data_IF_805234726518
#
_entry.id   IF_805234726518
#
_cell.length_a   1.000
_cell.length_b   1.000
_cell.length_c   1.000
_cell.angle_alpha   90.00
_cell.angle_beta   90.00
_cell.angle_gamma   90.00
#
_symmetry.space_group_name_H-M   'P 1'
#
loop_
_entity.id
_entity.type
_entity.pdbx_description
1 polymer ?
#
# COMPACT_ATOMS: atom_id res chain seq x y z
N UNK A 1 -17.32 -5.88 -5.80
CA UNK A 1 -18.58 -5.68 -4.93
C UNK A 1 -18.33 -4.09 -4.40
N UNK A 2 -19.78 -3.48 -3.81
CA UNK A 2 -20.01 -1.99 -3.67
C UNK A 2 -20.62 -1.80 -2.44
N UNK A 3 -19.64 -0.93 -1.77
CA UNK A 3 -20.07 -1.18 0.02
C UNK A 3 -21.32 -0.08 0.05
N UNK A 4 -22.32 -0.06 0.54
CA UNK A 4 -23.34 0.62 0.78
C UNK A 4 -24.10 0.61 2.06
N UNK A 5 -24.70 1.33 2.52
CA UNK A 5 -25.45 1.83 4.04
C UNK A 5 -26.34 0.70 3.82
N UNK A 6 -26.53 0.55 4.94
CA UNK A 6 -27.89 -0.66 5.71
C UNK A 6 -28.77 0.18 5.97
N UNK A 7 -29.88 0.62 5.14
CA UNK A 7 -30.89 1.58 5.90
C UNK A 7 -32.10 0.90 6.79
N UNK A 8 -32.15 -0.56 6.23
CA UNK A 8 -33.03 -1.58 6.95
C UNK A 8 -32.43 -2.03 8.67
N UNK A 9 -31.23 -1.28 9.00
CA UNK A 9 -30.65 -1.84 9.69
C UNK A 9 -31.33 -1.61 11.34
N UNK A 10 -31.29 -2.28 12.51
CA UNK A 10 -31.85 -2.39 13.64
C UNK A 10 -30.98 -1.55 14.58
N UNK A 11 -29.50 -1.51 14.27
CA UNK A 11 -28.27 -0.96 14.96
C UNK A 11 -28.39 0.42 14.87
N UNK A 12 -28.31 1.26 16.34
CA UNK A 12 -28.05 2.37 16.14
C UNK A 12 -26.90 3.00 15.65
N UNK A 13 -25.87 2.28 15.23
CA UNK A 13 -24.89 3.10 15.07
C UNK A 13 -25.02 3.32 13.79
N UNK A 14 -23.69 3.30 12.29
CA UNK A 14 -24.02 3.25 10.82
C UNK A 14 -23.56 2.24 10.50
N UNK A 15 -24.06 0.94 9.68
CA UNK A 15 -23.91 -0.20 9.31
C UNK A 15 -23.32 -0.26 7.78
N UNK A 16 -22.52 -0.03 7.19
CA UNK A 16 -21.87 -0.32 6.01
C UNK A 16 -21.74 -2.11 5.54
N UNK A 17 -22.70 -2.37 4.75
CA UNK A 17 -23.14 -4.03 3.94
C UNK A 17 -21.99 -3.87 2.76
N UNK A 18 -21.17 -5.20 2.76
CA UNK A 18 -20.18 -5.39 2.11
C UNK A 18 -20.61 -6.21 0.81
N UNK A 19 -21.66 -6.58 0.71
CA UNK A 19 -22.10 -7.79 0.20
C UNK A 19 -21.90 -9.24 0.62
N UNK A 20 -21.94 -10.26 -0.01
CA UNK A 20 -21.48 -11.66 0.28
C UNK A 20 -20.13 -12.15 0.12
N UNK A 21 -19.28 -12.51 1.12
CA UNK A 21 -17.50 -13.22 1.22
C UNK A 21 -18.07 -14.35 1.59
N UNK A 22 -16.47 -15.39 1.02
CA UNK A 22 -16.01 -16.41 2.36
C UNK A 22 -15.08 -15.79 3.09
N UNK A 23 -15.56 -16.79 4.01
CA UNK A 23 -14.84 -16.98 5.04
C UNK A 23 -14.26 -17.79 5.82
N UNK A 24 -12.84 -17.86 6.83
CA UNK A 24 -12.62 -18.83 6.82
C UNK A 24 -11.26 -19.05 6.05
N UNK A 25 -10.37 -19.55 6.76
CA UNK A 25 -9.14 -19.54 6.10
C UNK A 25 -9.42 -20.99 5.18
N UNK A 26 -9.28 -22.06 5.15
CA UNK A 26 -9.42 -23.52 4.43
C UNK A 26 -10.73 -23.18 3.10
N UNK A 27 -12.00 -21.97 3.41
CA UNK A 27 -12.65 -21.95 2.68
C UNK A 27 -11.59 -21.04 1.46
N UNK A 28 -11.16 -19.75 1.88
CA UNK A 28 -10.57 -19.30 1.35
C UNK A 28 -9.27 -19.31 0.66
N UNK A 29 -8.91 -20.34 1.12
CA UNK A 29 -7.57 -21.27 0.23
C UNK A 29 -8.27 -22.11 -0.83
N UNK A 30 -9.34 -22.39 -0.81
CA UNK A 30 -9.75 -23.61 -1.83
C UNK A 30 -10.71 -22.52 -2.67
N UNK A 31 -11.27 -21.47 -2.30
CA UNK A 31 -11.61 -20.14 -3.87
C UNK A 31 -10.83 -20.38 -4.93
N UNK A 32 -11.86 -20.98 -6.14
CA UNK A 32 -11.21 -20.94 -7.30
C UNK A 32 -10.41 -19.69 -7.75
N UNK A 33 -11.12 -18.43 -7.77
CA UNK A 33 -10.86 -17.08 -7.89
C UNK A 33 -10.31 -16.37 -7.09
N UNK A 34 -8.68 -16.14 -7.43
CA UNK A 34 -7.99 -15.42 -6.60
C UNK A 34 -8.08 -13.80 -6.66
N UNK A 35 -8.76 -13.66 -7.93
CA UNK A 35 -9.53 -11.99 -7.65
C UNK A 35 -10.65 -11.92 -6.56
N UNK A 36 -11.57 -12.57 -6.87
CA UNK A 36 -12.60 -12.56 -6.12
C UNK A 36 -11.89 -12.51 -4.38
N UNK A 37 -11.17 -13.21 -4.02
CA UNK A 37 -11.13 -13.61 -2.48
C UNK A 37 -10.27 -11.76 -2.36
N UNK A 38 -9.68 -11.52 -3.37
CA UNK A 38 -8.70 -10.34 -3.19
C UNK A 38 -9.66 -9.15 -2.88
N UNK A 39 -10.78 -9.19 -3.96
CA UNK A 39 -12.27 -8.04 -3.89
C UNK A 39 -13.13 -8.08 -2.34
N UNK A 40 -12.92 -9.22 -2.03
CA UNK A 40 -13.71 -9.81 -0.95
C UNK A 40 -12.82 -8.83 0.52
N UNK A 41 -11.70 -9.63 0.37
CA UNK A 41 -10.70 -8.94 1.52
C UNK A 41 -10.93 -7.41 1.56
N UNK A 42 -10.09 -6.86 0.63
CA UNK A 42 -10.28 -4.86 0.41
C UNK A 42 -11.59 -4.50 0.54
N UNK A 43 -13.19 -5.05 -0.08
CA UNK A 43 -13.95 -4.59 0.53
C UNK A 43 -14.34 -4.64 2.25
N UNK A 44 -14.17 -5.60 2.75
CA UNK A 44 -14.22 -5.65 4.39
C UNK A 44 -13.31 -4.26 4.62
N UNK A 45 -11.91 -4.31 4.05
CA UNK A 45 -10.67 -3.75 4.77
C UNK A 45 -11.39 -2.18 4.59
N UNK A 46 -11.67 -1.91 3.51
CA UNK A 46 -12.13 -0.58 3.07
C UNK A 46 -13.25 -0.13 4.07
N UNK A 47 -14.51 -1.07 4.48
CA UNK A 47 -15.86 -0.66 5.08
C UNK A 47 -14.79 -0.52 6.72
N UNK A 48 -14.21 -1.32 6.95
CA UNK A 48 -13.49 -1.10 8.75
C UNK A 48 -12.50 -0.09 8.53
N UNK A 49 -11.73 0.27 7.58
CA UNK A 49 -11.11 1.56 7.59
C UNK A 49 -12.12 2.51 7.65
N UNK A 50 -12.94 2.71 6.80
CA UNK A 50 -14.31 4.16 7.21
C UNK A 50 -14.59 4.54 7.86
N UNK A 51 -14.74 3.27 8.74
CA UNK A 51 -15.68 3.29 10.05
C UNK A 51 -14.73 3.52 11.29
N UNK A 52 -13.66 3.05 11.34
CA UNK A 52 -12.70 3.79 12.21
C UNK A 52 -12.37 5.29 11.59
N UNK A 53 -12.10 5.63 10.47
CA UNK A 53 -11.96 7.63 10.38
C UNK A 53 -13.54 7.97 10.82
N UNK A 54 -14.64 7.61 11.26
CA UNK A 54 -15.59 8.21 11.27
C UNK A 54 -16.83 7.93 12.07
N UNK A 55 -15.98 7.61 13.38
CA UNK A 55 -16.86 7.64 14.53
C UNK A 55 -17.23 6.05 14.74
N UNK A 56 -16.58 4.93 14.51
CA UNK A 56 -17.08 3.78 14.63
C UNK A 56 -18.48 3.29 13.78
N UNK A 57 -19.22 1.76 13.87
CA UNK A 57 -20.02 1.14 13.50
C UNK A 57 -20.22 0.03 13.31
N UNK A 58 -20.89 -0.97 12.22
CA UNK A 58 -20.76 -2.30 12.32
C UNK A 58 -20.34 -2.33 10.45
N UNK A 59 -19.35 -3.79 10.61
CA UNK A 59 -19.64 -4.26 8.95
C UNK A 59 -20.61 -5.00 9.05
N UNK A 60 -21.15 -5.36 8.02
CA UNK A 60 -22.57 -6.56 7.53
C UNK A 60 -21.74 -6.85 6.53
N UNK A 61 -21.17 -8.56 6.40
CA UNK A 61 -21.49 -9.11 5.16
C UNK A 61 -22.17 -10.62 5.60
N UNK A 62 -22.98 -11.02 4.41
CA UNK A 62 -23.82 -11.78 4.35
C UNK A 62 -22.30 -13.32 4.14
N UNK A 63 -22.28 -14.36 4.38
CA UNK A 63 -21.91 -15.51 4.56
C UNK A 63 -22.16 -16.40 3.28
N UNK A 64 -21.47 -16.56 2.05
CA UNK A 64 -21.45 -16.86 1.46
C UNK A 64 -21.23 -18.29 1.63
N UNK A 65 -20.28 -19.25 2.25
CA UNK A 65 -20.16 -20.78 2.04
C UNK A 65 -20.93 -21.02 3.45
N UNK A 66 -21.71 -22.07 2.99
CA UNK A 66 -23.02 -22.68 4.12
C UNK A 66 -22.33 -23.31 5.48
N UNK A 67 -21.36 -23.88 5.19
CA UNK A 67 -21.19 -24.23 6.50
C UNK A 67 -19.58 -24.28 7.27
N UNK A 68 -19.93 -22.52 7.54
CA UNK A 68 -18.79 -21.85 7.86
C UNK A 68 -19.60 -21.56 9.29
N UNK A 69 -18.18 -21.76 10.33
CA UNK A 69 -18.22 -21.33 12.23
C UNK A 69 -17.07 -20.67 11.85
N UNK A 70 -18.15 -19.37 12.49
CA UNK A 70 -16.53 -18.36 12.81
C UNK A 70 -15.52 -19.04 14.21
N UNK A 71 -16.38 -19.68 14.99
CA UNK A 71 -15.56 -20.06 16.29
C UNK A 71 -14.20 -21.29 15.91
N UNK A 72 -14.83 -22.04 14.79
CA UNK A 72 -13.66 -23.19 14.06
C UNK A 72 -13.26 -22.35 13.00
N UNK A 73 -13.38 -21.99 12.06
CA UNK A 73 -13.08 -21.35 11.14
C UNK A 73 -12.44 -20.28 10.94
N UNK A 74 -12.20 -19.16 12.33
CA UNK A 74 -12.02 -17.89 12.21
C UNK A 74 -12.37 -16.92 11.13
N UNK A 75 -11.62 -16.06 10.80
CA UNK A 75 -12.32 -14.97 9.24
C UNK A 75 -11.30 -15.15 8.27
N UNK A 76 -10.28 -15.82 8.53
CA UNK A 76 -9.23 -16.13 7.63
C UNK A 76 -7.82 -15.16 7.57
N UNK A 77 -6.50 -15.45 7.11
CA UNK A 77 -5.23 -15.11 7.18
C UNK A 77 -5.09 -13.73 6.73
N UNK A 78 -6.02 -13.58 5.43
CA UNK A 78 -5.76 -12.77 4.42
C UNK A 78 -6.65 -11.14 5.39
N UNK A 79 -7.66 -11.50 5.76
CA UNK A 79 -8.45 -10.47 6.55
C UNK A 79 -7.56 -10.12 7.89
N UNK A 80 -7.00 -10.90 8.70
CA UNK A 80 -6.49 -10.86 9.78
C UNK A 80 -4.80 -10.01 9.02
N UNK A 81 -4.21 -10.35 8.12
CA UNK A 81 -2.97 -9.56 7.91
C UNK A 81 -3.79 -8.14 7.54
N UNK A 82 -4.68 -7.71 6.40
CA UNK A 82 -5.18 -6.31 6.81
C UNK A 82 -5.52 -6.02 7.65
N UNK A 83 -5.83 -6.21 8.52
CA UNK A 83 -5.98 -5.61 9.92
C UNK A 83 -5.20 -5.14 10.72
N UNK A 84 -4.29 -5.86 10.65
CA UNK A 84 -2.73 -5.58 11.18
C UNK A 84 -2.19 -4.68 9.98
N UNK A 85 -2.40 -4.84 9.21
CA UNK A 85 -2.00 -3.02 8.23
C UNK A 85 -2.30 -1.93 8.65
N UNK A 86 -3.71 -2.25 8.77
CA UNK A 86 -4.29 -0.90 9.42
C UNK A 86 -4.01 -0.83 10.70
N UNK A 87 -4.00 -1.52 11.41
CA UNK A 87 -3.96 -1.28 12.72
C UNK A 87 -2.71 -2.27 13.86
N UNK A 88 -2.47 -1.58 14.84
CA UNK A 88 -1.58 -2.56 15.54
C UNK A 88 -1.97 -3.47 16.53
N UNK A 89 -3.35 -3.00 16.83
CA UNK A 89 -4.23 -4.16 17.98
C UNK A 89 -5.46 -4.41 17.38
N UNK A 90 -5.72 -4.92 16.46
CA UNK A 90 -6.85 -5.36 15.88
C UNK A 90 -7.89 -5.30 16.90
N UNK A 91 -8.16 -6.62 17.86
CA UNK A 91 -8.78 -6.50 18.56
C UNK A 91 -8.79 -5.61 19.36
N UNK A 92 -8.26 -4.76 19.65
CA UNK A 92 -8.89 -3.32 20.75
C UNK A 92 -10.21 -2.65 20.14
N UNK A 93 -10.29 -2.41 18.65
CA UNK A 93 -11.08 -2.10 17.99
C UNK A 93 -11.84 -2.81 17.24
N UNK A 94 -11.48 -4.11 16.86
CA UNK A 94 -12.59 -4.72 16.26
C UNK A 94 -13.20 -6.16 16.67
N UNK A 95 -14.55 -6.35 16.85
CA UNK A 95 -14.98 -7.34 17.40
C UNK A 95 -15.93 -7.88 16.55
N UNK A 96 -15.40 -9.60 16.10
CA UNK A 96 -16.56 -9.98 15.67
C UNK A 96 -17.66 -10.90 16.10
N UNK A 97 -18.76 -11.18 14.93
CA UNK A 97 -19.43 -11.38 15.09
C UNK A 97 -20.30 -12.56 14.20
N UNK A 98 -20.98 -13.74 14.27
CA UNK A 98 -21.22 -14.65 13.20
C UNK A 98 -22.90 -14.50 13.79
N UNK A 99 -23.87 -13.51 13.47
CA UNK A 99 -25.39 -13.91 13.23
C UNK A 99 -26.33 -14.63 12.78
N UNK A 100 -26.90 -15.45 12.48
CA UNK A 100 -27.30 -16.70 11.30
C UNK A 100 -26.26 -16.65 10.08
N UNK A 101 -26.82 -16.14 8.44
CA UNK A 101 -26.62 -15.77 7.71
C UNK A 101 -25.62 -14.91 7.36
N UNK A 102 -25.20 -14.32 8.52
CA UNK A 102 -24.42 -12.56 8.38
C UNK A 102 -23.35 -13.20 9.64
N UNK A 103 -22.42 -12.40 8.99
CA UNK A 103 -20.93 -11.95 9.61
C UNK A 103 -20.65 -10.39 9.96
N UNK A 104 -20.62 -10.03 11.57
CA UNK A 104 -21.09 -8.56 11.87
C UNK A 104 -19.20 -8.04 12.62
N UNK A 105 -18.80 -6.59 12.04
CA UNK A 105 -17.50 -6.41 12.63
C UNK A 105 -18.33 -5.60 13.15
N UNK A 106 -17.80 -4.97 14.50
CA UNK A 106 -18.15 -4.03 15.33
C UNK A 106 -16.89 -3.07 15.71
N UNK A 107 -16.58 -2.09 14.83
CA UNK A 107 -15.83 -1.26 14.98
C UNK A 107 -15.74 -0.42 15.83
N UNK A 108 -15.04 0.00 16.56
CA UNK A 108 -14.36 1.24 17.63
C UNK A 108 -14.10 2.74 16.87
N UNK A 109 -14.53 3.76 17.20
CA UNK A 109 -13.61 4.71 16.39
C UNK A 109 -12.40 4.69 16.86
N UNK A 110 -11.46 4.93 15.53
CA UNK A 110 -10.03 5.47 16.31
C UNK A 110 -9.78 6.76 16.75
N UNK A 111 -9.39 6.91 17.87
CA UNK A 111 -9.43 8.38 18.37
C UNK A 111 -7.83 8.52 18.31
N UNK A 112 -7.30 9.80 17.93
CA UNK A 112 -5.72 9.75 17.74
C UNK A 112 -5.25 9.81 18.97
N UNK A 113 -4.17 8.84 19.11
CA UNK A 113 -3.45 9.22 20.19
C UNK A 113 -2.22 9.51 19.87
N UNK A 114 -1.31 9.45 20.87
CA UNK A 114 0.29 10.23 20.95
C UNK A 114 1.28 9.42 19.55
N UNK A 115 0.66 9.04 18.59
CA UNK A 115 1.22 8.72 17.45
C UNK A 115 1.18 9.87 16.66
N UNK A 116 0.39 10.42 16.95
CA UNK A 116 -0.09 12.16 15.93
C UNK A 116 -0.83 11.70 14.45
N UNK A 117 -1.24 10.14 14.44
CA UNK A 117 -1.84 9.92 12.95
C UNK A 117 -3.28 9.98 13.37
N UNK A 118 -3.81 10.89 12.19
CA UNK A 118 -5.13 11.46 12.93
C UNK A 118 -6.38 10.35 11.95
N UNK A 119 -5.32 9.70 10.64
CA UNK A 119 -6.42 9.32 9.80
C UNK A 119 -5.93 7.96 9.38
N UNK A 120 -6.46 6.43 9.97
CA UNK A 120 -5.66 5.80 9.44
C UNK A 120 -6.46 5.40 7.92
N UNK A 121 -4.99 4.92 6.73
CA UNK A 121 -5.32 4.46 5.59
C UNK A 121 -4.89 2.65 5.12
N UNK A 122 -5.94 2.59 4.45
CA UNK A 122 -5.47 1.01 3.94
C UNK A 122 -3.88 1.16 3.08
N UNK A 123 -4.15 2.14 2.28
CA UNK A 123 -2.44 2.45 1.55
C UNK A 123 -2.23 3.84 1.50
N UNK A 124 -1.24 4.35 1.60
CA UNK A 124 -0.79 5.68 1.77
C UNK A 124 -0.69 6.26 0.37
N UNK A 125 -0.28 5.21 -0.70
CA UNK A 125 0.34 5.66 -1.65
C UNK A 125 1.65 6.62 -1.53
N UNK A 126 2.53 6.52 -0.27
CA UNK A 126 3.43 7.81 -0.75
C UNK A 126 4.44 6.97 -0.47
N UNK A 127 5.50 6.96 -1.58
CA UNK A 127 6.68 5.79 -1.79
C UNK A 127 7.59 7.34 -1.65
N UNK A 128 8.86 6.13 -1.12
CA UNK A 128 10.08 6.41 -1.14
C UNK A 128 11.12 5.73 -1.92
N UNK A 129 12.08 6.28 -2.23
CA UNK A 129 13.42 5.31 -2.27
C UNK A 129 14.27 4.82 -1.35
N UNK A 130 14.14 3.93 -1.61
CA UNK A 130 15.35 2.59 -0.29
C UNK A 130 16.25 2.06 -1.20
N UNK A 131 17.28 2.17 -0.94
CA UNK A 131 18.54 1.45 -1.60
C UNK A 131 18.32 1.71 -3.40
N UNK A 132 17.87 0.20 -3.93
CA UNK A 132 17.44 0.02 -4.81
C UNK A 132 15.77 -0.47 -5.09
N UNK A 133 14.86 0.04 -4.24
CA UNK A 133 13.63 0.01 -4.44
C UNK A 133 12.66 0.92 -4.32
N UNK A 134 11.54 1.00 -4.40
CA UNK A 134 10.51 1.98 -4.21
C UNK A 134 9.32 1.70 -3.24
N UNK A 135 9.38 1.61 -2.04
CA UNK A 135 9.11 1.56 -0.96
C UNK A 135 7.66 2.03 -0.16
N UNK A 136 6.52 1.70 -0.13
CA UNK A 136 5.34 2.16 0.63
C UNK A 136 5.69 3.09 1.79
N UNK A 137 5.97 3.75 1.91
CA UNK A 137 5.99 4.62 3.79
C UNK A 137 4.48 3.93 4.61
N UNK A 138 4.60 3.43 5.46
CA UNK A 138 3.15 3.03 6.22
C UNK A 138 3.20 4.94 7.12
N UNK A 139 1.60 4.57 7.40
CA UNK A 139 0.79 5.73 7.81
C UNK A 139 2.10 6.03 8.98
N UNK A 140 2.13 6.00 10.35
CA UNK A 140 2.93 6.51 10.70
C UNK A 140 4.53 6.96 10.48
N UNK A 141 4.94 6.27 9.59
CA UNK A 141 6.50 6.77 8.69
C UNK A 141 6.20 7.66 7.68
N UNK A 142 4.89 8.01 7.11
CA UNK A 142 4.75 8.57 6.40
C UNK A 142 4.39 10.00 7.18
N UNK A 143 3.83 10.02 8.18
CA UNK A 143 3.52 10.98 8.70
C UNK A 143 4.65 12.15 9.50
N UNK A 144 5.39 11.40 9.86
CA UNK A 144 6.68 11.45 10.65
C UNK A 144 7.43 12.61 9.15
N UNK A 145 7.31 11.77 7.83
CA UNK A 145 7.53 12.27 6.93
C UNK A 145 7.25 13.21 6.48
N UNK A 146 6.09 13.66 6.46
CA UNK A 146 5.31 14.81 6.11
C UNK A 146 5.96 16.14 7.19
N UNK A 147 5.65 15.68 8.37
CA UNK A 147 6.21 16.31 9.27
C UNK A 147 7.52 17.05 9.19
N UNK A 148 8.37 16.26 8.99
CA UNK A 148 10.08 16.57 8.68
C UNK A 148 10.26 17.88 7.43
N UNK A 149 9.42 17.29 6.12
CA UNK A 149 9.81 18.02 5.24
C UNK A 149 8.91 19.71 5.32
N UNK A 150 8.05 19.30 6.27
CA UNK A 150 7.47 20.89 6.27
C UNK A 150 8.30 21.53 7.53
N UNK A 151 8.79 21.36 8.29
CA UNK A 151 9.81 21.93 8.75
C UNK A 151 11.13 22.19 8.80
N UNK A 152 11.50 21.55 7.29
CA UNK A 152 12.52 21.95 6.58
C UNK A 152 12.38 22.54 5.32
N UNK A 153 11.19 22.99 5.04
CA UNK A 153 10.66 24.34 4.26
C UNK A 153 10.60 25.70 4.87
N UNK A 154 9.80 25.50 6.23
CA UNK A 154 10.37 26.57 7.10
C UNK A 154 12.07 27.18 7.33
N UNK A 155 13.06 26.13 7.09
CA UNK A 155 14.40 26.27 7.68
C UNK A 155 14.97 25.99 6.24
N UNK A 156 15.15 26.97 5.15
CA UNK A 156 15.89 27.58 3.96
C UNK A 156 15.64 26.64 3.25
N UNK A 157 15.29 27.14 2.02
CA UNK A 157 15.86 27.32 0.61
C UNK A 157 17.44 27.17 0.42
N UNK A 158 17.92 27.06 1.45
CA UNK A 158 19.41 26.29 0.99
C UNK A 158 19.40 25.26 0.81
N UNK A 159 19.56 24.74 -0.37
CA UNK A 159 20.13 23.57 -0.72
C UNK A 159 21.59 23.25 0.02
N UNK A 160 21.39 22.90 1.56
CA UNK A 160 22.47 22.79 1.83
C UNK A 160 23.29 21.42 1.57
N UNK A 161 24.19 21.41 0.56
CA UNK A 161 25.19 20.61 0.54
C UNK A 161 25.36 19.67 1.61
N UNK A 162 24.74 18.23 1.29
CA UNK A 162 25.15 17.31 2.29
C UNK A 162 26.23 16.62 2.21
N UNK A 163 26.96 16.77 3.31
CA UNK A 163 28.50 16.88 3.14
C UNK A 163 28.98 15.74 2.01
N UNK A 164 30.01 15.89 1.67
CA UNK A 164 30.49 14.57 0.45
C UNK A 164 30.54 13.74 0.96
N UNK A 165 30.28 12.10 0.97
CA UNK A 165 29.92 11.03 0.96
C UNK A 165 30.32 10.45 -0.65
N UNK A 166 31.69 10.14 -0.60
CA UNK A 166 32.15 9.44 -1.49
C UNK A 166 31.83 9.59 -3.08
N UNK A 167 33.31 9.72 -3.50
CA UNK A 167 33.51 10.52 -4.93
C UNK A 167 32.71 9.19 -6.32
N UNK A 168 32.06 7.96 -5.10
CA UNK A 168 31.52 7.66 -6.57
C UNK A 168 30.36 7.99 -6.98
N UNK A 169 29.37 8.47 -6.22
CA UNK A 169 28.21 9.09 -6.34
C UNK A 169 27.99 9.91 -7.67
N UNK A 170 28.95 11.16 -7.31
CA UNK A 170 28.92 11.83 -8.41
C UNK A 170 29.28 11.43 -9.99
N UNK A 171 30.30 10.37 -10.30
CA UNK A 171 30.62 9.92 -11.15
C UNK A 171 29.07 9.23 -11.52
N UNK A 172 28.37 8.45 -10.95
CA UNK A 172 27.16 7.76 -11.52
C UNK A 172 26.34 8.97 -11.79
N UNK A 173 26.01 9.59 -11.13
CA UNK A 173 25.03 10.75 -11.44
C UNK A 173 25.77 11.53 -12.91
N UNK A 174 26.96 11.51 -13.36
CA UNK A 174 27.24 12.19 -14.24
C UNK A 174 26.47 11.28 -15.61
N UNK A 175 27.21 10.23 -15.42
CA UNK A 175 27.25 8.88 -16.53
C UNK A 175 25.49 8.94 -16.98
N UNK A 176 24.75 8.79 -15.90
CA UNK A 176 23.36 8.57 -15.68
C UNK A 176 22.42 9.49 -16.59
N UNK A 177 23.39 11.12 -16.00
CA UNK A 177 22.73 12.30 -17.06
C UNK A 177 23.20 12.43 -18.34
N UNK A 178 24.66 11.92 -18.85
CA UNK A 178 24.95 11.80 -20.32
C UNK A 178 24.38 10.81 -20.68
N UNK A 179 23.92 9.41 -20.24
CA UNK A 179 22.95 8.57 -21.24
C UNK A 179 21.67 9.03 -21.24
N UNK A 180 20.88 9.81 -20.31
CA UNK A 180 19.55 10.12 -20.05
C UNK A 180 19.11 11.19 -21.84
N UNK A 181 20.14 11.85 -22.04
CA UNK A 181 20.65 13.17 -23.30
C UNK A 181 21.20 11.86 -24.09
N UNK A 182 21.03 11.19 -24.62
CA UNK A 182 21.50 10.36 -25.73
C UNK A 182 20.31 10.83 -26.78
N UNK A 183 20.59 10.99 -28.03
CA UNK A 183 19.81 10.82 -29.04
C UNK A 183 19.80 9.34 -29.79
N UNK A 184 21.04 8.42 -29.69
CA UNK A 184 20.81 7.71 -30.01
C UNK A 184 21.36 6.02 -28.73
N UNK A 185 20.85 5.18 -29.41
CA UNK A 185 21.05 3.62 -28.86
C UNK A 185 21.59 2.89 -29.65
N UNK A 186 22.35 1.77 -29.18
CA UNK A 186 22.17 0.32 -30.09
C UNK A 186 21.67 -0.66 -29.79
N UNK A 187 21.00 -1.49 -29.93
CA UNK A 187 20.11 -2.83 -29.68
C UNK A 187 21.55 -3.48 -29.37
N UNK A 188 21.47 -4.22 -28.14
CA UNK A 188 22.14 -5.27 -27.52
C UNK A 188 23.02 -4.45 -26.81
N UNK A 189 23.32 -3.43 -27.01
CA UNK A 189 24.14 -1.89 -26.18
C UNK A 189 24.12 -2.36 -24.54
N UNK A 190 25.44 -2.78 -24.10
CA UNK A 190 25.34 -3.68 -22.75
C UNK A 190 25.20 -1.56 -21.79
N UNK A 191 24.26 -1.89 -21.36
CA UNK A 191 24.40 -0.57 -20.72
C UNK A 191 25.24 -1.34 -19.28
N UNK A 192 26.12 -0.26 -18.44
CA UNK A 192 26.45 -0.27 -17.03
C UNK A 192 25.77 -0.48 -16.27
N UNK A 193 23.78 0.33 -16.27
CA UNK A 193 23.89 0.58 -15.01
C UNK A 193 22.59 -0.32 -14.36
N UNK A 194 23.24 -0.39 -13.30
CA UNK A 194 21.93 -1.24 -12.34
C UNK A 194 21.23 -0.55 -11.23
N UNK A 195 19.98 -1.03 -11.17
CA UNK A 195 19.19 -0.43 -10.10
C UNK A 195 19.96 0.53 -9.06
N UNK A 196 19.59 1.39 -8.80
CA UNK A 196 19.95 2.22 -7.63
C UNK A 196 19.16 3.07 -6.82
N UNK A 197 19.53 3.48 -5.64
CA UNK A 197 18.97 5.00 -5.51
C UNK A 197 18.42 6.08 -6.54
N UNK A 198 19.06 5.98 -7.30
CA UNK A 198 18.94 7.58 -8.42
C UNK A 198 18.63 6.48 -9.60
N UNK A 199 18.54 5.13 -10.00
CA UNK A 199 18.21 4.83 -11.06
C UNK A 199 17.40 3.74 -10.99
N UNK A 200 15.80 3.42 -11.74
CA UNK A 200 15.01 2.64 -12.08
C UNK A 200 15.31 1.79 -13.13
N UNK A 201 15.34 0.26 -13.54
CA UNK A 201 15.45 -0.30 -14.94
C UNK A 201 14.48 -0.79 -15.01
N UNK A 202 13.53 -1.22 -16.00
CA UNK A 202 12.55 -1.60 -16.46
C UNK A 202 12.41 -2.28 -17.67
N UNK A 203 12.24 -3.51 -18.02
CA UNK A 203 12.16 -3.88 -19.04
C UNK A 203 10.80 -4.84 -18.93
N UNK A 204 9.85 -3.92 -19.54
CA UNK A 204 8.45 -3.84 -19.85
C UNK A 204 7.40 -3.54 -20.73
N UNK A 205 6.22 -4.34 -20.81
CA UNK A 205 5.61 -3.64 -22.00
C UNK A 205 5.37 -2.77 -22.23
N UNK A 206 4.80 -2.13 -23.10
CA UNK A 206 4.05 -0.84 -23.00
C UNK A 206 3.01 -0.64 -22.14
N UNK A 207 1.82 -1.47 -22.21
CA UNK A 207 0.95 -1.45 -21.24
C UNK A 207 1.16 -1.10 -19.99
N UNK A 208 2.21 -2.06 -19.25
CA UNK A 208 2.62 -1.93 -17.41
C UNK A 208 3.13 -0.50 -17.30
N UNK A 209 3.74 0.23 -18.59
CA UNK A 209 3.95 1.82 -18.26
C UNK A 209 3.06 2.69 -17.44
N UNK A 210 2.35 2.58 -17.15
CA UNK A 210 0.93 3.24 -16.88
C UNK A 210 0.71 2.79 -15.17
N UNK A 211 1.27 1.77 -14.67
CA UNK A 211 1.47 1.08 -13.57
C UNK A 211 2.51 1.08 -12.61
N UNK A 212 3.68 1.17 -13.29
CA UNK A 212 5.42 1.68 -12.52
C UNK A 212 5.14 2.76 -12.51
N UNK A 213 4.96 3.95 -13.83
CA UNK A 213 5.18 5.26 -13.45
C UNK A 213 4.84 6.29 -12.25
N UNK A 214 3.62 6.01 -11.92
CA UNK A 214 2.99 6.54 -10.34
C UNK A 214 4.13 6.17 -9.16
N UNK A 215 4.04 5.26 -8.93
CA UNK A 215 5.01 4.71 -7.89
C UNK A 215 6.52 5.15 -7.90
N UNK A 216 6.76 4.63 -9.25
CA UNK A 216 8.50 5.33 -9.14
C UNK A 216 8.98 7.02 -9.33
N UNK A 217 8.01 7.53 -9.95
CA UNK A 217 8.28 9.02 -10.18
C UNK A 217 7.27 9.91 -8.39
N UNK A 218 6.75 9.04 -7.63
CA UNK A 218 6.49 9.88 -6.29
C UNK A 218 8.16 9.04 -5.82
N UNK A 219 8.31 7.84 -5.84
CA UNK A 219 9.63 7.52 -4.80
C UNK A 219 10.78 8.60 -4.89
N UNK A 220 11.59 8.74 -5.99
CA UNK A 220 11.96 9.69 -6.67
C UNK A 220 11.74 11.12 -6.12
N UNK A 221 10.51 11.77 -6.12
CA UNK A 221 10.44 13.09 -5.75
C UNK A 221 10.22 13.49 -4.58
N UNK A 222 9.92 12.34 -3.77
CA UNK A 222 10.28 11.89 -2.33
C UNK A 222 11.45 11.79 -1.57
N UNK A 223 12.22 11.58 -2.66
CA UNK A 223 14.03 11.40 -1.42
C UNK A 223 14.80 12.27 -2.41
N UNK A 224 15.87 12.09 -3.38
CA UNK A 224 16.92 12.65 -3.82
C UNK A 224 16.60 13.20 -5.49
N UNK A 225 15.28 12.48 -6.64
CA UNK A 225 15.43 12.38 -7.87
C UNK A 225 15.76 11.16 -7.86
N UNK A 226 15.64 10.55 -9.75
CA UNK A 226 16.43 10.32 -10.32
C UNK A 226 15.94 9.51 -11.37
N UNK A 227 16.17 9.07 -12.51
CA UNK A 227 16.30 8.50 -13.47
C UNK A 227 15.44 6.77 -13.91
N UNK A 228 14.31 6.86 -14.56
CA UNK A 228 13.47 5.83 -14.31
C UNK A 228 14.04 5.52 -16.25
N UNK A 229 14.53 4.44 -16.71
CA UNK A 229 15.18 3.41 -17.95
C UNK A 229 14.16 2.49 -18.50
N UNK A 230 13.09 2.73 -19.24
CA UNK A 230 12.31 2.13 -19.73
C UNK A 230 12.93 1.22 -21.07
N UNK A 231 12.78 -0.28 -21.19
CA UNK A 231 12.84 -1.28 -22.44
C UNK A 231 14.61 -1.17 -21.98
N UNK A 232 15.12 -1.05 -21.30
CA UNK A 232 16.60 -1.83 -21.18
C UNK A 232 16.34 -2.95 -20.37
N UNK A 233 17.43 -3.73 -19.56
CA UNK A 233 17.78 -5.35 -18.81
C UNK A 233 18.59 -4.27 -18.31
N UNK A 234 18.09 -4.41 -16.95
CA UNK A 234 18.78 -4.94 -15.85
C UNK A 234 19.43 -5.79 -15.34
N UNK A 235 21.39 -5.66 -16.04
CA UNK A 235 21.73 -7.06 -16.38
C UNK A 235 21.55 -7.91 -15.33
N UNK A 236 20.42 -8.75 -15.44
CA UNK A 236 21.18 -10.36 -14.80
C UNK A 236 21.94 -11.00 -16.12
N UNK A 237 23.18 -11.04 -16.42
CA UNK A 237 24.19 -12.00 -16.91
C UNK A 237 23.79 -13.01 -16.10
N UNK A 238 23.08 -13.74 -16.79
CA UNK A 238 22.88 -15.59 -16.44
C UNK A 238 24.21 -15.83 -15.78
N UNK A 239 24.89 -16.53 -15.51
CA UNK A 239 26.09 -17.28 -15.30
C UNK A 239 24.96 -18.69 -15.86
#
# INVERSE_FOLDING_TARGET
MSISIDQETDYAELVLSVGEITLGEENQKTMKDPQLRRREAHSISQAVCTLLNSGGGVVKARIENSNYSFKRDGIGLDLENSFREILPFPQKYLDCVQNKGYFLIFVKPWIPNISGQRVLTLKTNFYVRNLSTSDELKGPDAVQFLKAKKDSEGRSRSRQGLPASCDSDELQHGSLHTFFNREELTLEETSCFTKSKQTEVKMTPKEKILEILPKTVSAFANTDGGYLFIGLNGGNLLK
#
